data_IF_808284584696
#
_entry.id   IF_808284584696
#
_cell.length_a   1.000
_cell.length_b   1.000
_cell.length_c   1.000
_cell.angle_alpha   90.00
_cell.angle_beta   90.00
_cell.angle_gamma   90.00
#
_symmetry.space_group_name_H-M   'P 1'
#
loop_
_entity.id
_entity.type
_entity.pdbx_description
1 polymer ?
#
# COMPACT_ATOMS: atom_id res chain seq x y z
N UNK A 1 15.66 5.86 -13.20
CA UNK A 1 15.02 5.14 -12.00
C UNK A 1 14.46 3.56 -12.79
N UNK A 2 14.26 2.90 -11.91
CA UNK A 2 13.80 1.44 -12.31
C UNK A 2 12.46 1.46 -12.59
N UNK A 3 12.14 1.19 -14.14
CA UNK A 3 10.83 1.30 -14.77
C UNK A 3 9.98 0.60 -13.89
N UNK A 4 9.93 -0.03 -13.08
CA UNK A 4 8.96 -1.10 -12.58
C UNK A 4 8.91 -0.18 -10.94
N UNK A 5 9.93 0.56 -10.41
CA UNK A 5 9.68 1.55 -9.22
C UNK A 5 8.89 3.02 -9.36
N UNK A 6 8.90 2.96 -10.70
CA UNK A 6 8.19 4.50 -11.58
C UNK A 6 6.47 3.83 -11.09
N UNK A 7 6.60 2.35 -12.10
CA UNK A 7 5.47 1.85 -11.94
C UNK A 7 4.36 1.83 -10.75
N UNK A 8 5.00 1.07 -9.87
CA UNK A 8 4.59 0.97 -8.49
C UNK A 8 4.04 2.33 -7.95
N UNK A 9 4.62 3.53 -8.02
CA UNK A 9 4.50 4.65 -7.71
C UNK A 9 3.26 5.38 -8.27
N UNK A 10 3.37 5.56 -9.32
CA UNK A 10 2.25 5.69 -9.80
C UNK A 10 0.61 5.05 -10.14
N UNK A 11 1.12 3.68 -9.46
CA UNK A 11 0.08 2.98 -9.37
C UNK A 11 -0.46 3.06 -7.93
N UNK A 12 0.25 3.14 -6.88
CA UNK A 12 -0.11 3.15 -5.45
C UNK A 12 -0.64 4.72 -5.40
N UNK A 13 -0.01 5.44 -6.21
CA UNK A 13 -1.44 6.64 -6.07
C UNK A 13 -2.65 6.90 -6.85
N UNK A 14 -2.74 6.23 -8.06
CA UNK A 14 -4.59 5.37 -8.41
C UNK A 14 -4.78 4.71 -7.10
N UNK A 15 -4.55 3.53 -6.55
CA UNK A 15 -4.94 3.18 -5.70
C UNK A 15 -5.43 3.53 -4.56
N UNK A 16 -4.69 4.71 -3.95
CA UNK A 16 -5.26 5.94 -3.43
C UNK A 16 -6.25 6.26 -3.29
N UNK A 17 -6.86 6.46 -4.69
CA UNK A 17 -7.99 7.12 -4.81
C UNK A 17 -9.22 6.42 -5.63
N UNK A 18 -8.97 4.74 -5.85
CA UNK A 18 -9.68 3.67 -5.84
C UNK A 18 -10.06 3.42 -4.55
N UNK A 19 -9.43 3.42 -3.25
CA UNK A 19 -9.83 2.91 -1.79
C UNK A 19 -10.72 3.96 -1.53
N UNK A 20 -10.93 5.49 -1.82
CA UNK A 20 -11.12 6.38 -1.92
C UNK A 20 -12.52 6.17 -2.48
N UNK A 21 -12.76 6.21 -3.34
CA UNK A 21 -14.19 5.68 -4.21
C UNK A 21 -14.93 4.23 -3.77
N UNK A 22 -14.41 3.53 -3.16
CA UNK A 22 -14.49 2.38 -2.77
C UNK A 22 -15.31 3.09 -0.91
N UNK A 23 -15.07 3.64 -0.31
CA UNK A 23 -15.42 4.56 1.18
C UNK A 23 -16.79 5.43 0.37
N UNK A 24 -16.23 6.54 -0.91
CA UNK A 24 -17.19 6.96 -1.04
C UNK A 24 -18.63 6.49 -1.52
N UNK A 25 -18.64 4.81 -2.57
CA UNK A 25 -19.56 4.36 -2.76
C UNK A 25 -20.48 4.04 -1.61
N UNK A 26 -19.70 3.37 -0.37
CA UNK A 26 -19.90 2.51 0.62
C UNK A 26 -20.79 3.67 1.21
N UNK A 27 -20.28 4.91 1.63
CA UNK A 27 -21.31 6.32 2.28
C UNK A 27 -22.16 6.33 1.82
N UNK A 28 -22.45 6.67 0.32
CA UNK A 28 -23.50 7.08 -0.14
C UNK A 28 -24.90 6.56 -1.20
N UNK A 29 -24.12 5.26 -1.92
CA UNK A 29 -24.60 4.09 -2.31
C UNK A 29 -25.04 2.96 -1.42
N UNK A 30 -23.81 2.82 -0.62
CA UNK A 30 -24.04 1.27 -0.05
C UNK A 30 -22.97 0.68 -0.42
N UNK A 31 -22.54 -0.58 -0.24
CA UNK A 31 -21.33 -1.43 -0.08
C UNK A 31 -21.65 -2.20 -1.66
N UNK A 32 -20.32 -2.35 -2.02
CA UNK A 32 -20.53 -2.83 -3.36
C UNK A 32 -19.24 -3.95 -3.57
N UNK A 33 -19.49 -5.00 -2.80
CA UNK A 33 -18.83 -6.27 -3.11
C UNK A 33 -17.77 -6.43 -4.26
N UNK A 34 -18.11 -6.00 -5.04
CA UNK A 34 -17.47 -6.31 -6.44
C UNK A 34 -16.64 -5.38 -6.68
N UNK A 35 -16.86 -4.20 -6.49
CA UNK A 35 -15.58 -2.96 -6.16
C UNK A 35 -14.59 -3.12 -5.66
N UNK A 36 -15.13 -3.77 -3.64
CA UNK A 36 -14.54 -3.83 -2.76
C UNK A 36 -13.37 -4.94 -3.12
N UNK A 37 -13.50 -6.19 -3.91
CA UNK A 37 -12.61 -7.14 -4.29
C UNK A 37 -11.91 -6.52 -5.15
N UNK A 38 -12.06 -6.14 -6.14
CA UNK A 38 -11.22 -5.23 -7.34
C UNK A 38 -10.18 -4.64 -7.14
N UNK A 39 -10.79 -3.63 -5.95
CA UNK A 39 -9.62 -2.91 -5.42
C UNK A 39 -8.34 -3.51 -4.90
N UNK A 40 -9.19 -4.38 -3.65
CA UNK A 40 -8.21 -5.00 -2.75
C UNK A 40 -7.46 -5.83 -3.62
N UNK A 41 -7.56 -6.56 -4.44
CA UNK A 41 -6.74 -7.14 -5.59
C UNK A 41 -5.47 -6.37 -6.16
N UNK A 42 -6.35 -5.27 -6.68
CA UNK A 42 -5.08 -3.98 -7.57
C UNK A 42 -4.13 -3.73 -6.41
N UNK A 43 -4.66 -3.49 -5.30
CA UNK A 43 -3.40 -3.37 -4.00
C UNK A 43 -2.91 -4.12 -4.04
N UNK A 44 -2.72 -5.54 -3.94
CA UNK A 44 -2.25 -6.81 -3.44
C UNK A 44 -1.05 -7.24 -4.80
N UNK A 45 -1.15 -6.60 -5.72
CA UNK A 45 -0.66 -6.34 -7.10
C UNK A 45 0.30 -5.28 -6.84
N UNK A 46 0.81 -4.20 -6.57
CA UNK A 46 0.97 -3.09 -6.14
C UNK A 46 1.71 -3.59 -4.96
N UNK A 47 1.25 -4.58 -4.24
CA UNK A 47 2.48 -4.87 -2.97
C UNK A 47 3.28 -5.84 -3.48
N UNK A 48 3.03 -6.74 -4.46
CA UNK A 48 4.00 -7.68 -5.28
C UNK A 48 4.66 -6.91 -6.19
N UNK A 49 4.50 -5.94 -7.11
CA UNK A 49 5.69 -5.20 -7.35
C UNK A 49 6.53 -4.44 -6.71
N UNK A 50 6.03 -3.90 -5.46
CA UNK A 50 6.71 -3.04 -4.51
C UNK A 50 7.81 -4.14 -4.14
N UNK A 51 7.08 -5.66 -3.10
CA UNK A 51 8.43 -6.35 -3.04
C UNK A 51 9.39 -6.79 -4.56
N UNK A 52 9.35 -6.97 -5.54
CA UNK A 52 10.24 -7.06 -6.71
C UNK A 52 11.14 -5.98 -6.91
N UNK A 53 10.41 -5.01 -6.70
CA UNK A 53 11.07 -3.43 -6.94
C UNK A 53 12.36 -3.08 -5.64
N UNK A 54 11.64 -4.10 -4.59
CA UNK A 54 12.65 -3.61 -3.44
C UNK A 54 13.82 -4.38 -3.19
N UNK A 55 13.66 -6.18 -3.70
CA UNK A 55 14.79 -6.43 -3.74
C UNK A 55 15.69 -6.33 -4.97
N UNK A 56 14.88 -5.17 -6.44
CA UNK A 56 15.90 -5.15 -7.38
C UNK A 56 16.95 -3.76 -7.38
N UNK A 57 16.78 -3.11 -5.67
CA UNK A 57 17.18 -1.59 -5.73
C UNK A 57 18.17 -1.66 -4.50
N UNK A 58 17.97 -2.01 -4.06
CA UNK A 58 19.39 -2.12 -2.91
C UNK A 58 19.09 -1.34 -2.19
N UNK A 59 18.34 -0.44 -2.09
CA UNK A 59 17.67 1.14 -1.29
C UNK A 59 17.16 0.79 0.12
N UNK A 60 17.65 1.51 1.05
CA UNK A 60 17.60 1.33 2.36
C UNK A 60 15.61 2.21 2.14
N UNK A 61 14.96 0.62 2.48
CA UNK A 61 13.39 1.28 3.32
C UNK A 61 13.22 0.84 4.51
N UNK A 62 12.28 2.30 4.97
CA UNK A 62 12.24 2.08 6.37
C UNK A 62 11.36 0.87 6.43
N UNK A 63 11.23 0.17 7.19
CA UNK A 63 10.20 -0.81 7.87
C UNK A 63 8.59 -0.60 8.07
N UNK A 64 8.85 0.41 8.72
CA UNK A 64 7.50 1.00 8.52
C UNK A 64 6.33 0.60 6.80
N UNK A 65 7.43 1.02 5.85
CA UNK A 65 6.79 1.31 4.77
C UNK A 65 5.98 -0.28 5.00
N UNK A 66 6.88 -1.68 4.40
CA UNK A 66 6.17 -2.49 3.94
C UNK A 66 4.88 -2.86 5.45
N UNK A 67 5.37 -2.70 7.02
CA UNK A 67 4.70 -2.91 7.70
C UNK A 67 3.43 -2.36 7.73
N UNK A 68 3.29 -0.93 7.36
CA UNK A 68 1.98 -0.34 6.86
C UNK A 68 1.22 -0.95 5.77
N UNK A 69 1.69 -0.74 4.75
CA UNK A 69 1.15 -1.67 3.41
C UNK A 69 0.78 -3.09 3.56
N UNK A 70 0.90 -3.77 4.25
CA UNK A 70 0.42 -5.43 4.81
C UNK A 70 -0.33 -5.44 6.04
N UNK A 71 -0.20 -4.19 6.82
CA UNK A 71 -1.48 -3.88 7.67
C UNK A 71 -2.58 -3.66 6.90
N UNK A 72 -2.47 -2.17 6.38
CA UNK A 72 -3.40 -2.02 4.71
C UNK A 72 -4.36 -3.36 4.27
N UNK A 73 -3.61 -4.12 3.68
CA UNK A 73 -3.79 -5.18 3.07
C UNK A 73 -4.55 -6.29 3.85
N UNK A 74 -4.62 -6.48 5.11
CA UNK A 74 -5.15 -7.31 5.82
C UNK A 74 -6.40 -6.85 6.00
N UNK A 75 -6.40 -5.27 6.46
CA UNK A 75 -7.51 -4.77 6.49
C UNK A 75 -8.64 -4.54 5.53
N UNK A 76 -8.11 -4.36 4.23
CA UNK A 76 -8.67 -4.16 2.92
C UNK A 76 -9.78 -5.97 2.28
N UNK A 77 -9.17 -7.17 3.05
CA UNK A 77 -9.26 -8.35 2.70
C UNK A 77 -10.69 -8.54 4.07
N UNK A 78 -10.25 -8.01 4.92
CA UNK A 78 -11.52 -7.90 6.14
C UNK A 78 -12.84 -7.32 5.58
N UNK A 79 -12.43 -6.49 4.90
CA UNK A 79 -13.70 -5.47 4.08
C UNK A 79 -13.97 -5.93 3.03
N UNK A 80 -13.49 -6.56 2.36
CA UNK A 80 -13.66 -6.84 0.89
C UNK A 80 -15.13 -7.65 0.29
N UNK A 81 -15.36 -8.23 1.10
CA UNK A 81 -17.12 -9.22 1.07
C UNK A 81 -17.79 -8.54 2.36
N UNK A 82 -17.80 -7.45 2.79
CA UNK A 82 -18.57 -7.18 3.79
C UNK A 82 -19.69 -6.07 2.83
N UNK A 83 -21.46 -6.55 3.34
CA UNK A 83 -22.00 -5.79 3.26
C UNK A 83 -22.64 -5.16 4.40
N UNK A 84 -22.34 -4.57 5.26
CA UNK A 84 -22.12 -3.94 6.37
C UNK A 84 -21.16 -2.40 5.51
N UNK A 85 -22.10 -1.67 5.84
CA UNK A 85 -21.42 -0.40 5.22
C UNK A 85 -20.26 0.02 6.75
N UNK A 86 -20.55 0.08 7.72
CA UNK A 86 -19.88 0.35 8.57
C UNK A 86 -18.27 -0.01 8.92
N UNK A 87 -18.80 -1.48 8.59
CA UNK A 87 -17.61 -2.04 8.29
C UNK A 87 -16.69 -2.01 7.38
N UNK A 88 -17.01 -1.46 5.99
CA UNK A 88 -16.04 -1.26 4.85
C UNK A 88 -15.60 0.08 4.90
N UNK A 89 -16.70 0.69 5.51
CA UNK A 89 -16.34 2.62 5.76
C UNK A 89 -14.83 2.63 6.76
N UNK A 90 -15.12 1.60 7.58
CA UNK A 90 -13.80 1.72 8.93
C UNK A 90 -12.75 1.04 8.28
N UNK A 91 -12.99 -0.13 7.78
CA UNK A 91 -11.80 -0.92 7.02
C UNK A 91 -11.09 -0.12 6.10
N UNK A 92 -11.85 -0.28 4.95
CA UNK A 92 -11.05 1.18 4.13
C UNK A 92 -10.60 2.25 4.22
N UNK A 93 -10.98 3.08 5.19
CA UNK A 93 -10.59 4.16 5.64
C UNK A 93 -9.02 4.28 6.41
N UNK A 94 -9.40 3.50 7.33
CA UNK A 94 -8.28 2.91 8.13
C UNK A 94 -6.86 2.62 7.33
N UNK A 95 -7.29 1.43 6.01
CA UNK A 95 -6.32 1.08 5.28
C UNK A 95 -5.97 2.17 4.53
N UNK A 96 -6.77 3.41 4.05
CA UNK A 96 -6.37 4.60 2.90
C UNK A 96 -5.03 5.04 4.03
N UNK A 97 -5.56 5.41 5.29
CA UNK A 97 -4.61 6.08 6.11
C UNK A 97 -3.18 5.21 6.58
N UNK A 98 -3.53 3.79 6.50
CA UNK A 98 -2.25 3.19 6.17
C UNK A 98 -1.48 3.62 5.13
N UNK A 99 -2.01 3.85 4.23
CA UNK A 99 -1.39 3.60 2.89
C UNK A 99 -0.69 5.17 2.65
N UNK A 100 -1.60 6.00 2.75
CA UNK A 100 -0.77 7.37 2.98
C UNK A 100 0.57 7.07 4.10
N UNK A 101 0.64 6.67 5.08
CA UNK A 101 1.43 6.63 5.86
C UNK A 101 2.45 6.01 5.10
N UNK A 102 2.67 4.37 4.45
CA UNK A 102 3.27 4.26 4.30
C UNK A 102 4.27 4.85 2.74
N UNK A 103 3.16 5.68 1.94
CA UNK A 103 3.78 6.64 1.11
C UNK A 103 4.72 7.83 1.72
N UNK A 104 4.20 8.02 3.00
CA UNK A 104 4.92 8.99 3.63
C UNK A 104 6.63 8.48 3.91
N UNK A 105 6.98 7.65 4.45
CA UNK A 105 7.87 7.24 4.28
C UNK A 105 9.31 7.38 3.14
N UNK A 106 8.27 7.63 1.90
CA UNK A 106 9.73 7.94 0.62
C UNK A 106 9.35 9.32 0.04
N UNK A 107 7.91 10.21 0.77
CA UNK A 107 8.12 11.04 0.60
C UNK A 107 8.75 12.38 1.09
N UNK A 108 9.31 13.52 -0.02
CA UNK A 108 9.21 14.79 0.72
C UNK A 108 9.22 15.45 2.25
N UNK A 109 7.79 15.21 2.39
CA UNK A 109 7.24 16.02 3.66
C UNK A 109 6.74 15.09 4.39
N UNK A 110 7.30 13.58 4.58
CA UNK A 110 6.98 12.46 5.19
C UNK A 110 7.81 13.07 6.73
N UNK A 111 7.08 12.74 8.02
CA UNK A 111 7.88 12.82 9.01
C UNK A 111 9.56 12.14 9.18
N UNK A 112 10.33 12.74 9.61
CA UNK A 112 11.95 12.64 9.50
C UNK A 112 12.19 11.07 10.21
N UNK A 113 11.48 10.98 11.69
CA UNK A 113 11.19 9.68 12.60
C UNK A 113 10.96 8.36 11.66
N UNK A 114 9.93 8.25 10.96
CA UNK A 114 9.48 8.09 9.76
C UNK A 114 10.58 6.94 8.51
N UNK A 115 11.72 8.12 8.60
CA UNK A 115 12.79 7.62 7.51
C UNK A 115 13.98 6.33 8.23
N UNK A 116 13.97 7.22 9.46
CA UNK A 116 15.45 6.54 10.04
C UNK A 116 15.41 5.19 10.65
N UNK A 117 14.02 4.78 10.45
CA UNK A 117 13.81 3.27 10.97
C UNK A 117 14.40 2.02 9.77
N UNK A 118 15.41 1.96 9.58
CA UNK A 118 15.72 0.92 7.57
C UNK A 118 15.70 -0.67 8.33
N UNK A 119 14.98 -1.42 6.68
CA UNK A 119 15.34 -2.69 6.85
C UNK A 119 17.21 -2.50 6.35
N UNK A 120 18.14 -3.44 7.36
CA UNK A 120 19.38 -3.91 6.90
C UNK A 120 18.83 -4.58 6.23
N UNK A 121 19.22 -5.12 4.83
CA UNK A 121 19.40 -6.74 4.02
C UNK A 121 20.20 -7.32 4.42
N UNK A 122 20.16 -8.40 4.95
CA UNK A 122 22.22 -8.89 4.68
C UNK A 122 22.69 -8.34 3.06
N UNK A 123 23.88 -8.04 3.22
CA UNK A 123 24.88 -7.91 1.97
C UNK A 123 24.78 -9.17 1.68
N UNK A 124 23.90 -9.39 0.49
CA UNK A 124 23.61 -10.21 -0.27
C UNK A 124 24.77 -10.28 -1.08
N UNK A 125 26.03 -10.18 -1.10
CA UNK A 125 26.75 -10.38 -2.13
C UNK A 125 26.72 -9.80 -3.48
N UNK A 126 27.38 -8.64 -3.48
CA UNK A 126 27.76 -8.42 -4.81
C UNK A 126 28.63 -9.38 -5.32
N UNK A 127 27.96 -10.24 -5.71
CA UNK A 127 28.61 -11.26 -7.02
C UNK A 127 29.05 -10.53 -7.62
N UNK A 128 30.71 -9.99 -7.61
CA UNK A 128 31.55 -9.54 -8.55
C UNK A 128 31.43 -9.99 -9.55
N UNK A 129 31.41 -8.82 -11.01
CA UNK A 129 31.40 -8.96 -12.11
C UNK A 129 31.93 -10.57 -12.38
#
# INVERSE_FOLDING_TARGET
>A
MNPLFTAHKHYGSLLLLLILIVILVALFKGPNTKLQRIVTVLVDINLVVGIVAFFQTARPISWFHPILALAAVALLHIGAKSEDKSKVVRCFSIALLLLIAAWAVNASWGPEWFKLNFVRLPSVAVIAK
#
